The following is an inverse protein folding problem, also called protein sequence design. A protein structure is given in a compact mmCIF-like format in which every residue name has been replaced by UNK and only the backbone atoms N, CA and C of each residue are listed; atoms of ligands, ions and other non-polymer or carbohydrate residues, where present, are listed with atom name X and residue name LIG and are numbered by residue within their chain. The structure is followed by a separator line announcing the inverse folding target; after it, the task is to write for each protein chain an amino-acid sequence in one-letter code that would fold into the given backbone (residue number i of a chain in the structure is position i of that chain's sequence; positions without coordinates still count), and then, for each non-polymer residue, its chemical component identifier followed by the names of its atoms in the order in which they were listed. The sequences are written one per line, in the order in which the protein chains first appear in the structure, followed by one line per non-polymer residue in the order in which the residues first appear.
data_IF_861816787255
#
_entry.id   IF_861816787255
#
_cell.length_a   1.000
_cell.length_b   1.000
_cell.length_c   1.000
_cell.angle_alpha   90.00
_cell.angle_beta   90.00
_cell.angle_gamma   90.00
#
_symmetry.space_group_name_H-M   'P 1'
#
loop_
_entity.id
_entity.type
_entity.pdbx_description
1 polymer ?
#
# COMPACT_ATOMS: atom_id res chain seq x y z
N UNK A 1 -24.22 -1.06 7.80
CA UNK A 1 -23.96 -0.01 9.19
C UNK A 1 -22.78 0.32 8.25
N UNK A 2 -21.71 0.18 7.60
CA UNK A 2 -20.52 0.74 7.66
C UNK A 2 -21.06 1.98 6.75
N UNK A 3 -21.91 1.98 5.51
CA UNK A 3 -22.06 3.38 5.02
C UNK A 3 -21.90 4.69 5.61
N UNK A 4 -22.30 4.85 6.69
CA UNK A 4 -22.47 6.29 7.50
C UNK A 4 -20.80 6.42 8.23
N UNK A 5 -19.87 5.70 7.77
CA UNK A 5 -18.42 5.77 7.96
C UNK A 5 -17.52 5.81 6.92
N UNK A 6 -18.29 5.34 6.00
CA UNK A 6 -17.24 4.85 4.64
C UNK A 6 -16.90 6.41 4.41
N UNK A 7 -17.54 7.75 4.33
CA UNK A 7 -16.96 9.03 3.93
C UNK A 7 -16.30 9.52 4.99
N UNK A 8 -16.43 9.61 5.95
CA UNK A 8 -16.12 10.29 7.43
C UNK A 8 -14.36 10.26 7.55
N UNK A 9 -13.97 10.98 8.08
CA UNK A 9 -12.45 11.39 8.44
C UNK A 9 -11.79 10.44 9.40
N UNK A 10 -12.77 9.34 9.79
CA UNK A 10 -12.39 8.97 11.01
C UNK A 10 -11.39 7.54 10.27
N UNK A 11 -10.12 7.10 10.93
CA UNK A 11 -10.08 5.78 10.95
C UNK A 11 -10.21 4.83 11.39
N UNK A 12 -10.38 3.58 10.21
CA UNK A 12 -11.34 2.24 10.36
C UNK A 12 -10.10 1.48 10.02
N UNK A 13 -10.24 0.47 10.86
CA UNK A 13 -9.52 -1.22 10.90
C UNK A 13 -10.91 -1.88 10.66
N UNK A 14 -10.86 -2.75 9.52
CA UNK A 14 -11.83 -3.58 9.43
C UNK A 14 -10.78 -4.64 9.32
N UNK A 15 -11.50 -5.39 10.46
CA UNK A 15 -10.13 -6.99 10.48
C UNK A 15 -11.04 -7.87 9.69
N UNK A 16 -9.53 -8.85 9.55
CA UNK A 16 -10.15 -9.96 7.90
C UNK A 16 -10.69 -9.36 7.10
N UNK A 17 -10.55 -8.53 6.50
CA UNK A 17 -11.70 -8.41 5.63
C UNK A 17 -11.59 -8.66 4.10
N UNK A 18 -9.73 -8.84 4.04
CA UNK A 18 -8.68 -9.08 2.80
C UNK A 18 -9.08 -10.47 3.07
N UNK A 19 -9.09 -11.21 3.77
CA UNK A 19 -8.56 -12.72 3.74
C UNK A 19 -8.83 -13.72 2.89
N UNK A 20 -10.30 -13.71 2.64
CA UNK A 20 -10.86 -14.24 1.60
C UNK A 20 -10.32 -14.01 -0.33
N UNK A 21 -9.22 -12.59 -0.73
CA UNK A 21 -8.64 -12.29 -1.57
C UNK A 21 -7.69 -12.96 -1.93
N UNK A 22 -7.82 -13.69 -3.42
CA UNK A 22 -6.75 -14.78 -4.19
C UNK A 22 -5.13 -13.66 -3.84
N UNK A 23 -4.98 -13.05 -3.85
CA UNK A 23 -4.04 -11.47 -3.33
C UNK A 23 -3.37 -12.27 -2.45
N UNK A 24 -3.70 -12.54 -1.39
CA UNK A 24 -2.92 -12.60 0.17
C UNK A 24 -2.09 -14.12 -0.16
N UNK A 25 -2.08 -14.79 -1.79
CA UNK A 25 -1.35 -16.08 -2.33
C UNK A 25 -0.93 -15.66 -3.60
N UNK A 26 -1.07 -14.65 -4.08
CA UNK A 26 -0.52 -14.61 -5.41
C UNK A 26 0.32 -13.50 -5.72
N UNK A 27 -0.05 -12.40 -4.39
CA UNK A 27 1.16 -11.32 -5.05
C UNK A 27 2.02 -11.27 -4.02
N UNK A 28 2.73 -11.21 -4.64
CA UNK A 28 4.41 -11.49 -4.22
C UNK A 28 5.50 -10.39 -5.11
N UNK A 29 6.85 -10.45 -4.56
CA UNK A 29 8.27 -10.29 -5.65
C UNK A 29 7.99 -10.70 -6.83
N UNK A 30 8.22 -11.65 -7.12
CA UNK A 30 7.99 -12.55 -8.71
C UNK A 30 6.82 -12.78 -9.57
N UNK A 31 5.80 -12.36 -8.82
CA UNK A 31 4.09 -11.96 -9.53
C UNK A 31 4.50 -10.57 -9.83
N UNK A 32 5.18 -9.65 -9.08
CA UNK A 32 5.14 -8.45 -9.94
C UNK A 32 6.39 -8.27 -10.84
N UNK A 33 7.34 -8.32 -10.53
CA UNK A 33 8.26 -8.51 -11.63
C UNK A 33 8.09 -9.46 -12.70
N UNK A 34 7.26 -10.38 -12.69
CA UNK A 34 6.87 -11.09 -14.22
C UNK A 34 5.81 -10.50 -14.84
N UNK A 35 5.07 -10.05 -14.22
CA UNK A 35 3.96 -8.94 -14.48
C UNK A 35 4.41 -7.74 -15.53
N UNK A 36 5.79 -6.81 -14.78
CA UNK A 36 6.18 -6.29 -15.55
C UNK A 36 7.33 -6.08 -16.70
N UNK A 37 7.89 -7.50 -16.61
CA UNK A 37 8.58 -8.28 -17.49
C UNK A 37 7.45 -8.44 -18.53
N UNK A 38 6.50 -9.42 -18.56
CA UNK A 38 5.91 -9.90 -19.60
C UNK A 38 4.74 -8.32 -20.34
N UNK A 39 4.38 -7.77 -19.84
CA UNK A 39 3.98 -6.92 -20.12
C UNK A 39 4.67 -5.31 -20.68
N UNK A 40 4.61 -4.90 -22.34
CA UNK A 40 4.51 -4.04 -22.87
C UNK A 40 4.74 -2.59 -22.29
N UNK A 41 5.42 -1.77 -21.80
CA UNK A 41 4.95 -0.09 -22.05
C UNK A 41 5.06 -0.23 -20.21
N UNK A 42 4.83 -1.58 -19.41
CA UNK A 42 4.11 -1.45 -18.02
C UNK A 42 5.61 -0.69 -17.40
N UNK A 43 6.60 -0.54 -17.75
CA UNK A 43 8.02 0.00 -16.46
C UNK A 43 7.64 1.46 -17.38
N UNK A 44 7.27 1.81 -18.33
CA UNK A 44 7.58 3.42 -18.95
C UNK A 44 6.60 3.94 -18.70
N UNK A 45 5.09 3.38 -18.35
CA UNK A 45 4.02 4.02 -17.21
C UNK A 45 4.61 4.54 -16.53
N UNK A 46 5.49 3.25 -15.34
CA UNK A 46 5.55 3.97 -13.93
C UNK A 46 6.34 5.38 -13.93
N UNK A 47 7.71 5.40 -15.55
CA UNK A 47 8.34 5.83 -14.90
C UNK A 47 7.76 7.79 -16.12
N UNK A 48 6.74 7.61 -16.63
CA UNK A 48 6.10 8.66 -17.46
C UNK A 48 5.02 9.18 -16.74
N UNK A 49 3.76 8.35 -16.28
CA UNK A 49 2.49 8.83 -16.41
C UNK A 49 1.89 8.72 -14.62
N UNK A 50 2.73 7.42 -14.59
CA UNK A 50 2.51 6.67 -12.59
C UNK A 50 3.18 7.33 -11.84
N UNK A 51 3.70 7.16 -10.88
CA UNK A 51 4.57 7.39 -9.45
C UNK A 51 5.66 5.61 -9.21
N UNK A 52 6.71 5.69 -9.25
CA UNK A 52 7.61 5.44 -8.37
C UNK A 52 7.77 5.91 -6.74
N UNK A 53 7.71 5.23 -6.10
CA UNK A 53 7.84 5.91 -3.99
C UNK A 53 8.82 5.21 -4.12
N UNK A 54 10.01 6.15 -3.50
CA UNK A 54 10.82 5.61 -2.32
C UNK A 54 10.97 6.23 -1.20
N UNK A 55 11.40 5.13 -0.53
CA UNK A 55 11.58 4.89 0.85
C UNK A 55 12.39 4.89 1.96
N UNK A 56 13.75 5.79 2.07
CA UNK A 56 14.93 5.70 2.47
C UNK A 56 15.97 4.24 1.36
N UNK A 57 15.50 4.14 0.39
CA UNK A 57 16.01 2.89 -0.40
C UNK A 57 17.32 3.66 -1.64
N UNK A 58 17.92 2.39 -2.19
CA UNK A 58 19.25 3.52 -3.33
C UNK A 58 18.48 2.85 -4.38
N UNK A 59 17.26 2.50 -4.23
CA UNK A 59 16.57 2.38 -6.08
C UNK A 59 16.29 3.52 -6.41
N UNK A 60 16.24 3.47 -7.91
CA UNK A 60 15.84 5.10 -8.50
C UNK A 60 14.77 4.31 -9.88
N UNK A 61 14.02 3.36 -9.69
CA UNK A 61 13.03 2.48 -10.35
C UNK A 61 12.33 1.29 -10.24
N UNK A 62 11.74 1.27 -10.71
CA UNK A 62 11.17 -0.56 -10.58
C UNK A 62 11.98 -1.43 -11.30
N UNK A 63 12.27 -1.17 -12.47
CA UNK A 63 13.59 -1.89 -12.79
C UNK A 63 14.58 -2.01 -11.73
N UNK A 64 15.17 -1.57 -11.34
CA UNK A 64 16.20 -1.31 -10.30
C UNK A 64 15.62 -2.32 -9.47
N UNK A 65 14.61 -2.58 -8.90
CA UNK A 65 13.76 -3.12 -7.75
C UNK A 65 14.14 -4.47 -8.46
N UNK A 66 12.93 -4.15 -9.79
CA UNK A 66 13.07 -5.93 -10.10
C UNK A 66 14.46 -7.02 -10.46
N UNK A 67 15.63 -5.97 -10.82
CA UNK A 67 16.61 -6.46 -10.93
C UNK A 67 17.74 -6.93 -9.76
N UNK A 68 17.31 -6.67 -8.41
CA UNK A 68 18.29 -6.10 -7.44
C UNK A 68 18.13 -8.07 -7.36
N UNK A 69 19.42 -8.99 -6.73
CA UNK A 69 19.51 -10.19 -6.13
C UNK A 69 18.70 -10.99 -5.54
N UNK A 70 18.48 -11.87 -5.51
CA UNK A 70 17.85 -12.46 -4.88
C UNK A 70 18.21 -12.37 -3.19
N UNK A 71 19.08 -12.83 -2.88
CA UNK A 71 19.61 -12.49 -1.06
C UNK A 71 18.97 -11.40 -0.57
N UNK A 72 19.09 -10.24 -1.75
CA UNK A 72 18.59 -8.53 -1.07
C UNK A 72 17.20 -8.90 -1.24
N UNK A 73 16.63 -9.88 -2.47
CA UNK A 73 15.05 -10.02 -1.81
C UNK A 73 14.73 -10.80 -0.78
N UNK A 74 15.16 -11.69 -0.32
CA UNK A 74 14.94 -12.49 0.77
C UNK A 74 15.33 -11.72 1.85
N UNK A 75 16.00 -11.22 2.28
CA UNK A 75 16.58 -10.20 3.41
C UNK A 75 17.68 -11.02 4.08
N UNK A 76 18.87 -11.62 3.31
CA UNK A 76 19.97 -12.56 3.74
C UNK A 76 20.63 -11.55 4.70
N UNK A 77 21.45 -12.54 5.48
CA UNK A 77 22.09 -11.79 6.24
C UNK A 77 23.97 -10.59 5.72
N UNK A 78 23.55 -9.70 6.30
CA UNK A 78 24.70 -8.88 5.17
C UNK A 78 23.90 -7.92 4.38
N UNK A 79 22.96 -8.05 3.77
CA UNK A 79 21.78 -7.16 2.60
C UNK A 79 21.54 -6.47 3.58
N UNK A 80 21.01 -4.85 2.81
CA UNK A 80 20.24 -3.69 2.85
C UNK A 80 18.95 -3.78 2.81
N UNK A 81 17.96 -3.80 3.84
CA UNK A 81 17.23 -3.62 3.83
C UNK A 81 16.69 -2.38 2.76
N UNK A 82 14.95 -2.43 2.06
CA UNK A 82 14.33 -1.66 1.64
C UNK A 82 12.87 -1.85 1.09
N UNK A 83 12.20 -0.67 1.09
CA UNK A 83 11.41 -0.79 0.74
C UNK A 83 10.69 0.53 0.11
N UNK A 84 9.37 -0.04 -0.47
CA UNK A 84 9.08 0.99 -2.00
C UNK A 84 7.55 0.75 -2.11
N UNK A 85 7.33 1.87 -2.76
CA UNK A 85 5.72 1.54 -3.06
C UNK A 85 5.72 2.13 -4.67
N UNK A 86 4.69 1.88 -5.25
CA UNK A 86 4.40 2.66 -6.59
C UNK A 86 2.80 2.43 -6.85
N UNK A 87 2.43 3.05 -8.15
CA UNK A 87 0.97 3.37 -7.95
C UNK A 87 1.37 2.68 -9.85
N UNK A 88 -0.17 2.30 -9.84
CA UNK A 88 -0.28 1.19 -11.10
C UNK A 88 -1.57 1.69 -11.97
N UNK A 89 -1.26 2.72 -13.00
CA UNK A 89 -2.12 3.64 -13.87
C UNK A 89 -2.41 2.83 -15.02
N UNK A 90 -1.34 2.25 -15.52
CA UNK A 90 -1.26 1.75 -16.64
C UNK A 90 -2.56 0.52 -17.15
N UNK A 91 -3.63 0.51 -17.44
CA UNK A 91 -4.92 -0.66 -17.69
C UNK A 91 -4.32 -2.20 -17.69
N UNK A 92 -3.58 -2.49 -19.07
CA UNK A 92 -3.26 -4.02 -18.87
C UNK A 92 -2.43 -4.46 -17.39
N UNK A 93 -1.96 -3.53 -16.92
CA UNK A 93 -1.52 -3.98 -15.15
C UNK A 93 -2.27 -4.32 -14.73
N UNK A 94 -3.28 -2.79 -14.37
CA UNK A 94 -4.72 -3.06 -13.57
C UNK A 94 -5.37 -4.23 -13.71
N UNK A 95 -5.79 -4.64 -15.22
CA UNK A 95 -6.56 -5.51 -15.34
C UNK A 95 -6.12 -7.34 -14.74
N UNK A 96 -4.73 -7.36 -15.03
CA UNK A 96 -4.40 -8.39 -14.52
C UNK A 96 -4.45 -8.65 -12.49
N UNK A 97 -4.11 -7.39 -12.43
CA UNK A 97 -4.02 -7.48 -10.68
C UNK A 97 -5.17 -7.51 -10.01
N UNK A 98 -6.05 -6.90 -10.90
CA UNK A 98 -7.96 -6.80 -10.10
C UNK A 98 -8.58 -8.05 -10.50
N UNK A 99 -7.99 -9.37 -11.21
CA UNK A 99 -8.11 -10.43 -10.64
C UNK A 99 -7.96 -10.95 -9.29
N UNK A 100 -7.00 -10.11 -8.75
CA UNK A 100 -6.49 -11.36 -7.59
C UNK A 100 -7.17 -10.39 -6.34
N UNK A 101 -7.75 -9.63 -5.99
CA UNK A 101 -8.75 -8.73 -5.18
C UNK A 101 -9.75 -7.95 -6.07
N UNK A 102 -10.65 -7.89 -5.12
CA UNK A 102 -11.66 -6.65 -5.12
C UNK A 102 -11.83 -5.01 -4.66
N UNK A 103 -12.69 -3.97 -5.00
CA UNK A 103 -13.41 -3.53 -3.78
C UNK A 103 -13.55 -4.15 -2.72
N UNK A 104 -13.08 -3.09 -1.46
CA UNK A 104 -13.63 -4.28 -0.09
C UNK A 104 -15.38 -4.30 -0.13
N UNK A 105 -15.76 -5.16 0.66
CA UNK A 105 -16.86 -5.80 0.49
C UNK A 105 -18.29 -4.54 1.77
N UNK A 106 -17.25 -4.49 2.56
CA UNK A 106 -18.27 -2.81 3.24
C UNK A 106 -18.37 -1.99 2.43
N UNK A 107 -17.48 -1.08 1.66
CA UNK A 107 -17.73 -0.03 0.87
C UNK A 107 -18.96 -0.02 0.39
N UNK A 108 -19.72 1.39 0.03
CA UNK A 108 -20.57 1.45 -0.75
C UNK A 108 -20.76 0.35 -2.43
N UNK A 109 -22.04 0.31 -2.32
CA UNK A 109 -21.96 -0.37 -3.86
C UNK A 109 -21.41 0.32 -4.73
N UNK A 110 -21.68 1.92 -5.11
CA UNK A 110 -21.77 2.77 -5.81
C UNK A 110 -20.10 2.99 -5.62
N UNK A 111 -19.31 2.50 -4.67
CA UNK A 111 -18.23 2.95 -4.65
C UNK A 111 -17.75 3.44 -5.98
N UNK A 112 -16.74 4.60 -6.27
CA UNK A 112 -16.07 4.79 -7.51
C UNK A 112 -14.91 3.51 -7.10
N UNK A 113 -13.58 2.66 -8.17
CA UNK A 113 -12.94 2.63 -7.70
C UNK A 113 -11.55 3.36 -8.51
N UNK A 114 -10.98 3.86 -7.64
CA UNK A 114 -9.99 5.15 -8.79
C UNK A 114 -9.69 4.07 -10.06
N UNK A 115 -8.70 4.68 -10.58
CA UNK A 115 -8.14 4.22 -12.15
C UNK A 115 -6.59 4.03 -11.68
N UNK A 116 -6.31 4.04 -10.36
CA UNK A 116 -4.90 4.11 -10.25
C UNK A 116 -4.71 2.65 -8.90
N UNK A 117 -4.26 2.04 -8.43
CA UNK A 117 -4.11 0.98 -7.49
C UNK A 117 -2.67 1.19 -7.10
N UNK A 118 -2.40 1.30 -5.66
CA UNK A 118 -1.03 1.37 -4.95
C UNK A 118 -0.41 0.00 -4.84
N UNK A 119 0.84 -0.71 -4.77
CA UNK A 119 1.65 -1.61 -4.24
C UNK A 119 2.59 -0.85 -3.25
N UNK A 120 2.69 -0.96 -2.13
CA UNK A 120 3.79 -1.33 -1.41
C UNK A 120 4.47 -2.70 -0.48
N UNK A 121 5.65 -2.60 -0.84
CA UNK A 121 6.64 -4.04 -0.62
C UNK A 121 7.50 -3.78 -0.17
N UNK A 122 8.09 -4.58 0.93
CA UNK A 122 9.77 -4.40 1.36
C UNK A 122 9.64 -4.81 2.71
N UNK A 123 10.87 -4.67 3.23
CA UNK A 123 11.42 -4.86 4.42
C UNK A 123 12.15 -3.74 5.50
N UNK A 124 11.26 -3.39 6.62
CA UNK A 124 11.80 -2.22 7.95
C UNK A 124 11.32 -0.76 7.80
N UNK A 125 11.49 0.48 8.02
CA UNK A 125 11.16 1.46 7.86
C UNK A 125 10.07 1.88 6.51
N UNK A 126 8.96 1.68 6.94
CA UNK A 126 7.86 1.68 6.00
C UNK A 126 8.05 3.89 5.25
N UNK A 127 6.91 4.04 5.20
CA UNK A 127 6.56 5.89 5.21
C UNK A 127 7.05 6.45 5.87
N UNK A 128 7.51 7.50 6.23
CA UNK A 128 8.09 8.12 7.07
C UNK A 128 6.77 9.33 7.70
N UNK A 129 6.64 9.95 8.47
CA UNK A 129 5.37 10.96 8.64
C UNK A 129 5.65 11.87 6.95
N UNK A 130 4.14 11.90 7.04
CA UNK A 130 4.09 12.73 5.95
C UNK A 130 2.59 12.97 5.65
N UNK A 131 1.32 13.58 4.96
CA UNK A 131 0.35 13.88 4.59
C UNK A 131 0.35 13.44 3.06
N UNK A 132 -0.94 12.70 2.26
CA UNK A 132 -0.26 12.97 0.58
C UNK A 132 -1.29 13.43 0.78
N UNK A 133 -0.86 14.16 -0.90
CA UNK A 133 -1.54 15.19 -1.89
C UNK A 133 -2.01 13.80 -2.95
N UNK A 134 -3.60 13.83 -2.64
CA UNK A 134 -4.40 12.77 -3.28
C UNK A 134 -5.82 13.28 -3.36
N UNK A 135 -6.48 13.06 -3.87
CA UNK A 135 -7.99 13.69 -4.21
C UNK A 135 -9.23 13.28 -3.45
N UNK A 136 -8.90 11.84 -2.95
CA UNK A 136 -10.22 10.70 -2.12
C UNK A 136 -9.30 10.26 -1.44
N UNK A 137 -10.58 9.59 -0.30
CA UNK A 137 -10.19 8.50 0.63
C UNK A 137 -9.51 7.47 -0.09
N UNK A 138 -8.66 6.96 0.87
CA UNK A 138 -8.06 5.58 0.72
C UNK A 138 -8.16 4.27 1.46
N UNK A 139 -8.18 3.06 1.08
CA UNK A 139 -8.30 2.35 1.62
C UNK A 139 -6.21 1.33 1.11
N UNK A 140 -5.90 1.13 2.62
CA UNK A 140 -5.21 -0.07 2.68
C UNK A 140 -5.47 -1.56 3.12
N UNK A 141 -5.10 -2.68 2.59
CA UNK A 141 -5.23 -4.28 2.66
C UNK A 141 -3.62 -5.06 2.73
N UNK A 142 -3.71 -5.35 4.05
CA UNK A 142 -2.35 -6.10 4.34
C UNK A 142 -2.43 -7.00 3.56
N UNK A 143 -1.71 -7.83 2.79
CA UNK A 143 -1.43 -8.96 2.68
C UNK A 143 -0.47 -9.90 2.86
N UNK A 144 0.59 -9.57 3.25
CA UNK A 144 1.25 -10.15 3.69
C UNK A 144 2.11 -9.31 5.05
N UNK A 145 2.96 -10.28 5.89
CA UNK A 145 3.46 -9.81 6.84
C UNK A 145 2.42 -8.24 7.73
N UNK A 146 3.30 -7.66 8.67
CA UNK A 146 2.37 -6.57 9.30
C UNK A 146 3.08 -5.24 9.13
N UNK A 147 2.25 -4.78 9.46
CA UNK A 147 2.69 -2.55 9.19
C UNK A 147 1.96 -2.69 10.57
N UNK A 148 2.96 -1.46 11.29
CA UNK A 148 2.14 -0.60 12.49
C UNK A 148 2.47 0.11 11.99
N UNK A 149 0.82 1.40 11.67
CA UNK A 149 0.58 2.95 11.82
C UNK A 149 0.67 3.71 12.62
N UNK A 150 1.79 4.49 12.62
CA UNK A 150 1.26 5.63 13.97
C UNK A 150 0.53 6.77 12.89
N UNK A 151 -0.51 7.01 13.61
CA UNK A 151 -1.27 8.31 13.31
C UNK A 151 -0.95 9.64 13.95
N UNK A 152 -0.98 11.12 13.78
CA UNK A 152 -1.17 11.81 14.06
C UNK A 152 -2.23 13.00 13.94
N UNK A 153 -3.23 13.46 14.68
CA UNK A 153 -4.16 14.43 14.49
C UNK A 153 -3.60 15.43 13.71
N UNK A 154 -3.96 16.26 12.87
CA UNK A 154 -3.87 17.82 12.65
C UNK A 154 -3.21 18.78 13.88
N UNK A 155 -2.54 19.94 13.11
CA UNK A 155 -1.64 20.53 14.15
C UNK A 155 -2.99 21.27 15.43
N UNK A 156 -4.48 21.67 14.05
CA UNK A 156 -5.22 22.65 15.03
C UNK A 156 -5.90 21.83 16.17
N UNK A 157 -5.90 20.45 16.16
CA UNK A 157 -6.43 19.92 17.30
C UNK A 157 -5.36 19.54 18.22
N UNK A 158 -4.06 19.49 17.88
CA UNK A 158 -3.09 19.07 18.92
C UNK A 158 -3.24 19.56 20.29
N UNK A 159 -3.53 19.95 20.98
CA UNK A 159 -3.94 20.65 21.71
C UNK A 159 -4.85 19.69 23.05
N UNK A 160 -5.98 19.28 22.05
CA UNK A 160 -7.10 18.04 22.29
C UNK A 160 -7.03 16.80 22.01
N UNK A 161 -6.81 16.71 20.87
CA UNK A 161 -6.25 14.99 20.02
C UNK A 161 -5.11 14.45 20.76
N UNK A 162 -4.93 13.14 20.47
CA UNK A 162 -4.03 12.21 21.21
C UNK A 162 -3.94 11.42 19.95
N UNK A 163 -2.40 11.40 19.29
CA UNK A 163 -1.49 10.40 18.35
C UNK A 163 -2.27 9.49 18.56
N UNK A 164 -2.14 8.19 17.94
CA UNK A 164 -2.16 6.66 18.14
C UNK A 164 -1.31 5.82 17.57
N UNK A 165 -1.51 4.79 18.04
CA UNK A 165 -0.68 3.67 17.02
C UNK A 165 -1.43 1.83 16.94
N UNK A 166 -1.81 1.78 15.73
CA UNK A 166 -2.25 0.19 15.63
C UNK A 166 -1.25 -0.73 15.11
N UNK A 167 -1.25 -1.82 14.99
CA UNK A 167 -0.75 -2.87 14.39
C UNK A 167 -1.94 -3.80 13.47
N UNK A 168 -1.56 -3.69 12.03
CA UNK A 168 -2.17 -3.93 11.12
C UNK A 168 -1.69 -5.46 10.52
N UNK A 169 -2.76 -6.47 10.48
CA UNK A 169 -2.07 -8.06 10.39
C UNK A 169 -2.65 -8.38 8.62
N UNK A 170 -1.99 -9.19 8.38
CA UNK A 170 -2.68 -10.15 7.41
C UNK A 170 -4.05 -10.10 7.25
N UNK A 171 -4.67 -9.84 5.53
CA UNK A 171 -6.29 -9.90 5.67
C UNK A 171 -6.93 -8.33 6.42
N UNK A 172 -6.30 -7.63 7.40
CA UNK A 172 -6.77 -6.66 7.12
C UNK A 172 -7.05 -5.45 6.55
N UNK A 173 -8.28 -4.33 6.89
CA UNK A 173 -8.49 -3.02 5.18
C UNK A 173 -8.23 -2.78 6.51
N UNK A 174 -7.40 -1.24 6.31
CA UNK A 174 -7.32 0.31 7.12
C UNK A 174 -7.29 1.43 6.21
N UNK A 175 -9.04 1.91 6.55
CA UNK A 175 -8.92 3.37 5.52
C UNK A 175 -8.75 4.32 6.40
N UNK A 176 -8.01 5.05 6.05
CA UNK A 176 -7.45 6.68 6.27
C UNK A 176 -8.00 7.52 5.26
N UNK A 177 -8.34 8.96 5.87
CA UNK A 177 -7.94 10.10 5.09
C UNK A 177 -6.65 10.67 5.37
N UNK A 178 -5.85 9.86 4.63
CA UNK A 178 -4.83 10.39 4.54
C UNK A 178 -3.69 11.94 4.29
N UNK A 179 -4.85 12.47 3.34
CA UNK A 179 -5.28 14.18 3.18
C UNK A 179 -4.78 14.82 5.09
N UNK A 180 -5.36 13.86 6.01
CA UNK A 180 -6.04 14.83 7.35
C UNK A 180 -4.91 14.27 8.12
N UNK A 181 -4.82 13.60 8.37
CA UNK A 181 -4.20 12.28 9.36
C UNK A 181 -2.86 12.28 8.27
N UNK A 182 -2.18 12.79 9.65
CA UNK A 182 -0.34 12.36 9.34
C UNK A 182 -0.07 11.47 10.05
N UNK A 183 0.64 10.49 9.23
CA UNK A 183 1.13 9.44 9.29
C UNK A 183 2.40 8.45 9.00
N UNK A 184 2.71 7.47 9.27
CA UNK A 184 3.83 6.93 9.12
C UNK A 184 3.89 5.40 9.79
N UNK A 185 4.67 4.78 8.57
CA UNK A 185 4.44 3.45 9.25
C UNK A 185 5.80 2.62 9.25
N UNK A 186 5.85 1.78 9.72
CA UNK A 186 6.65 0.72 10.90
C UNK A 186 6.75 -0.73 9.97
N UNK A 187 7.79 -1.34 9.87
CA UNK A 187 7.62 -2.76 9.45
C UNK A 187 8.63 -3.59 10.59
N UNK A 188 8.28 -4.73 11.12
CA UNK A 188 9.32 -5.43 11.61
C UNK A 188 10.33 -5.53 11.46
N UNK A 189 11.25 -5.81 12.17
CA UNK A 189 12.97 -6.02 11.50
C UNK A 189 12.81 -7.89 11.20
N UNK A 190 13.39 -7.99 9.56
CA UNK A 190 13.31 -8.83 9.41
C UNK A 190 12.23 -9.72 8.63
N UNK A 191 10.53 -9.36 8.89
CA UNK A 191 9.47 -9.41 8.46
C UNK A 191 9.54 -8.47 6.62
N UNK A 192 8.99 -9.25 6.12
CA UNK A 192 8.47 -8.80 4.39
C UNK A 192 7.02 -8.51 4.83
N UNK A 193 6.92 -6.96 4.47
CA UNK A 193 5.36 -6.24 4.37
C UNK A 193 5.17 -6.28 2.92
N UNK A 194 3.99 -6.64 2.68
CA UNK A 194 3.06 -6.24 0.80
C UNK A 194 1.26 -5.84 1.45
N UNK A 195 1.77 -4.91 0.71
CA UNK A 195 -0.18 -4.30 0.85
C UNK A 195 -0.37 -3.90 -0.59
N UNK A 196 -1.69 -4.06 -0.71
CA UNK A 196 -2.19 -3.37 -2.31
C UNK A 196 -3.50 -2.19 -1.52
N UNK A 197 -3.70 -0.84 -1.85
CA UNK A 197 -4.49 0.03 -1.90
C UNK A 197 -4.80 0.52 -3.50
N UNK A 198 -6.05 1.19 -3.17
CA UNK A 198 -7.04 2.36 -3.62
C UNK A 198 -7.60 3.52 -3.24
N UNK A 199 -7.77 4.82 -3.76
CA UNK A 199 -8.89 5.48 -3.76
C UNK A 199 -10.02 5.10 -4.22
N UNK A 200 -10.91 5.63 -3.36
CA UNK A 200 -12.35 5.57 -3.26
C UNK A 200 -13.47 6.79 -3.23
N UNK A 201 -14.26 6.99 -4.40
CA UNK A 201 -15.02 8.14 -3.83
C UNK A 201 -16.80 7.67 -4.16
#
# INVERSE_FOLDING_TARGET
EFFTYAYSYKPILVKGAAKHWPAAKSFSFSFFKSLFENIDGAYESTEEDCQFLTFKTDFLSLRDVFAMPQSRVTLQEGESSWYIGWSNCYPPVLEVMRQHYSRPHFLPADAEHAHVDYIFMGYQQGAVMHLDYISRLMWQAQLQGHKTWRLNPPPECENVCQGFQFRVEPGDIFLLDTRQWYHDTFIEEGEFSLTVSSEYG
#
